data_IF_721895588074
#
_entry.id   IF_721895588074
#
_cell.length_a   1.000
_cell.length_b   1.000
_cell.length_c   1.000
_cell.angle_alpha   90.00
_cell.angle_beta   90.00
_cell.angle_gamma   90.00
#
_symmetry.space_group_name_H-M   'P 1'
#
loop_
_entity.id
_entity.type
_entity.pdbx_description
1 polymer ?
#
# COMPACT_ATOMS: atom_id res chain seq x y z
N UNK A 1 0.88 -7.46 7.31
CA UNK A 1 0.14 -6.14 7.15
C UNK A 1 1.12 -5.28 6.97
N UNK A 2 1.04 -4.40 6.03
CA UNK A 2 1.92 -3.17 5.78
C UNK A 2 0.98 -2.01 5.89
N UNK A 3 1.52 -0.70 6.65
CA UNK A 3 0.85 0.52 7.27
C UNK A 3 1.21 1.28 6.05
N UNK A 4 0.57 1.73 5.74
CA UNK A 4 0.92 2.94 4.97
C UNK A 4 0.85 4.75 5.39
N UNK A 5 0.29 4.59 6.58
CA UNK A 5 0.57 6.25 7.51
C UNK A 5 1.57 6.41 7.48
N UNK A 6 3.13 6.19 7.46
CA UNK A 6 4.25 6.32 8.04
C UNK A 6 4.85 7.01 6.32
N UNK A 7 3.82 6.93 5.59
CA UNK A 7 4.44 7.60 4.12
C UNK A 7 3.93 8.59 3.30
N UNK A 8 2.07 9.21 4.17
CA UNK A 8 1.11 9.71 3.36
C UNK A 8 1.78 10.84 3.04
N UNK A 9 3.03 11.62 3.98
CA UNK A 9 3.30 12.84 3.78
C UNK A 9 4.61 12.88 2.60
N UNK A 10 4.68 12.01 2.19
CA UNK A 10 6.04 11.88 1.47
C UNK A 10 5.83 11.08 0.09
N UNK A 11 6.27 11.93 -1.15
CA UNK A 11 6.32 11.80 -2.69
C UNK A 11 4.71 11.54 -2.85
N UNK A 12 4.63 10.58 -3.93
CA UNK A 12 2.94 10.50 -4.15
C UNK A 12 1.66 9.92 -3.34
N UNK A 13 2.30 9.37 -2.30
CA UNK A 13 1.56 8.79 -1.17
C UNK A 13 0.58 9.62 -0.56
N UNK A 14 0.53 11.08 -0.60
CA UNK A 14 -0.65 11.44 -0.10
C UNK A 14 -1.68 11.73 -0.81
N UNK A 15 -1.73 11.02 -2.01
CA UNK A 15 -2.99 10.71 -2.40
C UNK A 15 -3.39 9.66 -1.88
N UNK A 16 -3.16 8.69 -1.38
CA UNK A 16 -3.93 7.75 -0.41
C UNK A 16 -4.45 8.31 0.84
N UNK A 17 -4.51 9.81 1.22
CA UNK A 17 -5.14 10.25 1.98
C UNK A 17 -6.64 10.28 1.90
N UNK A 18 -7.32 10.35 -0.04
CA UNK A 18 -8.25 10.14 0.20
C UNK A 18 -8.85 8.68 0.06
N UNK A 19 -9.77 8.49 0.83
CA UNK A 19 -10.23 7.55 0.76
C UNK A 19 -10.99 6.79 -0.23
N UNK A 20 -11.25 6.95 -1.22
CA UNK A 20 -11.71 6.36 -2.51
C UNK A 20 -10.52 6.36 -3.25
N UNK A 21 -9.50 7.03 -2.52
CA UNK A 21 -8.54 6.13 -4.06
C UNK A 21 -7.52 4.91 -3.21
N UNK A 22 -7.39 5.29 -1.73
CA UNK A 22 -6.44 4.20 -0.73
C UNK A 22 -7.87 2.84 -0.97
N UNK A 23 -9.00 3.03 -0.96
CA UNK A 23 -9.87 1.70 -1.24
C UNK A 23 -9.79 1.37 -2.72
N UNK A 24 -9.40 1.39 -3.58
CA UNK A 24 -9.02 1.23 -4.97
C UNK A 24 -7.87 0.30 -5.04
N UNK A 25 -7.49 0.09 -3.95
CA UNK A 25 -6.07 -1.05 -4.29
C UNK A 25 -6.26 -2.40 -4.77
N UNK A 26 -5.45 -2.72 -5.50
CA UNK A 26 -5.53 -3.97 -5.99
C UNK A 26 -4.35 -4.78 -6.41
N UNK A 27 -4.35 -5.97 -6.93
CA UNK A 27 -2.78 -6.55 -7.07
C UNK A 27 -3.09 -6.53 -8.82
N UNK A 28 -1.94 -6.13 -8.77
CA UNK A 28 -1.45 -5.39 -10.51
C UNK A 28 -0.45 -6.08 -10.79
N UNK A 29 0.06 -7.23 -11.76
CA UNK A 29 1.28 -7.61 -12.24
C UNK A 29 1.30 -8.51 -10.67
N UNK A 30 2.92 -8.60 -10.04
CA UNK A 30 3.43 -8.98 -9.21
C UNK A 30 3.58 -8.16 -7.91
N UNK A 31 2.55 -7.20 -7.45
CA UNK A 31 2.56 -6.11 -6.62
C UNK A 31 1.22 -5.54 -6.99
N UNK A 32 1.15 -4.22 -6.20
CA UNK A 32 -0.54 -3.07 -5.91
C UNK A 32 -0.25 -2.50 -6.31
N UNK A 33 -1.43 -1.43 -7.01
CA UNK A 33 -1.52 -0.50 -7.44
C UNK A 33 -3.09 0.13 -6.90
N UNK A 34 -2.99 1.58 -6.92
CA UNK A 34 -3.95 2.30 -6.99
C UNK A 34 -4.47 3.13 -8.05
N UNK A 35 -5.73 3.27 -8.44
CA UNK A 35 -6.61 4.16 -9.50
C UNK A 35 -6.01 5.80 -10.00
N UNK A 36 -4.76 6.25 -8.81
CA UNK A 36 -4.29 7.34 -9.08
C UNK A 36 -2.90 6.87 -10.16
N UNK A 37 -2.44 5.48 -10.57
CA UNK A 37 -1.14 4.69 -11.16
C UNK A 37 -0.26 4.93 -9.90
N UNK A 38 -0.75 5.00 -8.68
CA UNK A 38 0.53 4.82 -7.59
C UNK A 38 0.58 3.37 -7.73
N UNK A 39 1.73 2.78 -7.51
CA UNK A 39 2.61 1.49 -7.12
C UNK A 39 2.96 1.24 -6.02
N UNK A 40 3.39 0.13 -5.68
CA UNK A 40 4.69 0.12 -4.08
C UNK A 40 5.17 -1.32 -5.08
N UNK A 41 6.93 -1.16 -5.08
CA UNK A 41 7.37 -2.51 -5.15
C UNK A 41 7.31 -3.35 -4.23
N UNK A 42 7.49 -4.98 -5.24
CA UNK A 42 7.01 -5.97 -4.34
C UNK A 42 7.81 -6.38 -3.06
N UNK A 43 9.03 -6.24 -3.48
CA UNK A 43 10.05 -6.41 -2.82
C UNK A 43 10.33 -5.16 -1.49
N UNK A 44 9.63 -3.84 -1.70
CA UNK A 44 9.25 -3.16 -0.44
C UNK A 44 8.32 -3.17 0.22
N UNK A 45 7.17 -3.69 -0.40
CA UNK A 45 6.34 -4.20 0.77
C UNK A 45 6.09 -5.35 1.58
N UNK A 46 7.42 -6.61 0.56
CA UNK A 46 7.44 -7.76 1.90
C UNK A 46 8.47 -6.90 3.02
N UNK A 47 9.23 -6.03 2.36
CA UNK A 47 10.57 -6.42 3.71
C UNK A 47 10.16 -5.32 4.24
N UNK A 48 9.20 -4.19 4.30
CA UNK A 48 8.28 -3.32 5.36
C UNK A 48 7.17 -4.04 6.11
N UNK A 49 6.42 -5.13 5.18
CA UNK A 49 5.53 -6.11 6.63
C UNK A 49 5.87 -6.73 7.44
N UNK A 50 4.59 -6.73 8.47
CA UNK A 50 4.67 -6.96 9.34
C UNK A 50 3.83 -8.83 9.51
N UNK A 51 4.36 -9.27 10.02
CA UNK A 51 3.68 -10.96 10.08
C UNK A 51 2.26 -10.69 10.84
N UNK A 52 1.35 -10.97 10.30
CA UNK A 52 -0.02 -10.81 11.23
C UNK A 52 -0.17 -11.98 12.32
N UNK A 53 0.00 -12.16 13.32
CA UNK A 53 -0.70 -13.49 13.78
C UNK A 53 -1.63 -14.31 13.65
N UNK A 54 -1.78 -15.06 12.88
CA UNK A 54 -3.14 -15.97 13.23
C UNK A 54 -3.96 -15.43 14.46
N UNK A 55 -4.55 -15.29 14.71
CA UNK A 55 -6.34 -15.22 15.70
C UNK A 55 -6.27 -17.20 15.60
N UNK A 56 -6.31 -17.78 16.77
CA UNK A 56 -6.64 -18.91 17.02
C UNK A 56 -8.41 -18.92 17.02
#
# INVERSE_FOLDING_TARGET
MFDVKPFLDTGKFPELKDLTIFNSVHIHFDSIEWSSSLDVDPEFLYSQSCQIPKSA
#
